data_IF_747982461616
#
_entry.id   IF_747982461616
#
_cell.length_a   1.000
_cell.length_b   1.000
_cell.length_c   1.000
_cell.angle_alpha   90.00
_cell.angle_beta   90.00
_cell.angle_gamma   90.00
#
_symmetry.space_group_name_H-M   'P 1'
#
loop_
_entity.id
_entity.type
_entity.pdbx_description
1 polymer ?
#
# COMPACT_ATOMS: atom_id res chain seq x y z
N UNK A 1 -7.88 61.57 6.24
CA UNK A 1 -7.60 60.45 6.93
C UNK A 1 -7.75 59.15 6.88
N UNK A 2 -7.29 58.36 6.29
CA UNK A 2 -5.93 57.63 7.05
C UNK A 2 -5.28 57.31 5.94
N UNK A 3 -4.18 57.33 5.75
CA UNK A 3 -2.99 56.77 4.72
C UNK A 3 -2.96 55.17 4.83
N UNK A 4 -2.61 54.61 3.78
CA UNK A 4 -1.87 52.87 3.65
C UNK A 4 -0.55 52.90 4.45
N UNK A 5 -0.36 51.89 5.07
CA UNK A 5 0.85 51.37 5.22
C UNK A 5 1.21 49.86 4.86
N UNK A 6 2.19 50.27 4.10
CA UNK A 6 3.12 49.00 3.47
C UNK A 6 4.58 48.80 4.46
N UNK A 7 4.72 47.77 4.63
CA UNK A 7 6.14 47.56 5.44
C UNK A 7 5.96 45.73 6.02
N UNK A 8 7.21 45.05 5.83
CA UNK A 8 8.11 44.87 5.83
C UNK A 8 8.04 43.74 5.46
N UNK A 9 9.46 42.99 4.41
CA UNK A 9 9.51 41.66 4.06
C UNK A 9 10.90 41.33 5.55
N UNK A 10 10.69 40.07 5.72
CA UNK A 10 11.82 39.37 6.47
C UNK A 10 11.84 38.21 6.24
N UNK A 11 12.71 37.62 5.39
CA UNK A 11 12.94 36.28 4.89
C UNK A 11 13.82 35.46 5.92
N UNK A 12 13.29 34.31 7.15
CA UNK A 12 14.23 34.03 7.52
C UNK A 12 13.97 32.20 7.44
N UNK A 13 15.13 32.29 6.37
CA UNK A 13 15.37 30.61 5.61
C UNK A 13 16.17 30.06 6.54
N UNK A 14 16.14 28.91 7.62
CA UNK A 14 17.06 27.99 7.98
C UNK A 14 16.29 26.88 8.15
N UNK A 15 17.12 26.18 6.78
CA UNK A 15 17.36 25.07 7.06
C UNK A 15 18.02 24.14 8.14
N UNK A 16 16.60 23.26 8.72
CA UNK A 16 17.56 22.85 9.81
C UNK A 16 17.69 21.54 9.43
N UNK A 17 18.71 20.85 8.63
CA UNK A 17 18.98 19.67 8.40
C UNK A 17 19.46 19.03 10.10
N UNK A 18 18.44 18.10 10.48
CA UNK A 18 18.72 17.30 11.44
C UNK A 18 19.21 16.32 10.68
N UNK A 19 20.73 15.64 10.90
CA UNK A 19 21.64 14.77 11.44
C UNK A 19 20.97 13.87 12.04
N UNK A 20 20.46 12.81 12.05
CA UNK A 20 20.58 11.96 13.19
C UNK A 20 21.61 11.39 12.74
N UNK A 21 22.82 11.51 14.07
CA UNK A 21 24.05 10.34 13.16
C UNK A 21 23.53 9.52 14.57
N UNK A 22 23.69 8.01 14.34
CA UNK A 22 23.59 6.97 15.18
C UNK A 22 25.34 7.02 15.92
N UNK A 23 25.29 7.43 17.08
CA UNK A 23 26.27 7.21 17.79
C UNK A 23 26.42 6.37 17.77
N UNK A 24 27.83 5.44 17.86
CA UNK A 24 28.46 4.27 17.67
C UNK A 24 28.55 4.77 19.33
N UNK A 25 28.02 4.67 20.11
CA UNK A 25 28.62 4.39 21.82
C UNK A 25 28.49 3.23 22.38
N UNK A 26 28.68 1.97 22.11
CA UNK A 26 28.96 0.70 22.47
C UNK A 26 30.70 0.79 22.41
N UNK A 27 31.38 1.24 23.15
CA UNK A 27 32.51 1.50 24.35
C UNK A 27 32.01 1.33 25.52
N UNK A 28 31.95 0.30 26.08
CA UNK A 28 31.80 -0.74 27.35
C UNK A 28 32.48 -2.33 27.48
N UNK A 29 33.25 -1.51 27.87
CA UNK A 29 34.61 -3.09 28.11
C UNK A 29 34.03 -3.33 29.19
N UNK A 30 33.39 -4.71 29.39
CA UNK A 30 33.42 -5.27 30.37
C UNK A 30 34.65 -6.15 30.54
N UNK A 31 35.94 -5.11 32.07
CA UNK A 31 36.73 -6.70 32.57
C UNK A 31 35.65 -7.50 33.33
N UNK A 32 35.54 -8.81 32.80
CA UNK A 32 35.85 -10.10 33.72
C UNK A 32 36.72 -10.60 33.61
N UNK A 33 37.07 -11.42 34.88
CA UNK A 33 38.69 -12.59 35.22
C UNK A 33 38.52 -13.43 34.49
N UNK A 34 40.10 -13.86 34.33
CA UNK A 34 40.33 -14.99 34.05
C UNK A 34 39.31 -16.33 34.42
N UNK A 35 39.67 -17.63 33.81
CA UNK A 35 39.25 -19.32 34.04
C UNK A 35 37.91 -19.38 34.07
N UNK A 36 37.75 -19.71 32.33
CA UNK A 36 36.37 -20.18 32.04
C UNK A 36 36.98 -21.21 30.72
N UNK A 37 37.23 -22.40 31.13
CA UNK A 37 38.02 -23.68 30.13
C UNK A 37 36.99 -23.81 28.73
N UNK A 38 37.89 -23.83 28.21
CA UNK A 38 37.53 -23.95 26.08
C UNK A 38 36.09 -24.74 25.97
N UNK A 39 35.12 -23.25 25.64
CA UNK A 39 33.98 -24.03 24.58
C UNK A 39 34.84 -24.01 23.16
N UNK A 40 35.07 -24.67 22.26
CA UNK A 40 35.50 -24.10 21.07
C UNK A 40 34.39 -23.39 20.68
N UNK A 41 35.02 -22.31 19.77
CA UNK A 41 34.42 -21.42 18.97
C UNK A 41 33.67 -21.97 17.96
N UNK A 42 32.94 -22.79 18.00
CA UNK A 42 31.73 -23.74 17.21
C UNK A 42 31.56 -22.35 15.70
N UNK A 43 32.59 -21.86 15.39
CA UNK A 43 32.64 -21.21 14.22
C UNK A 43 31.41 -20.40 14.10
N UNK A 44 30.89 -19.90 13.89
CA UNK A 44 29.85 -18.92 13.15
C UNK A 44 30.50 -18.98 11.54
N UNK A 45 30.13 -19.59 11.26
CA UNK A 45 30.34 -19.64 9.81
C UNK A 45 29.62 -18.39 9.74
N UNK A 46 30.41 -17.66 8.75
CA UNK A 46 29.95 -16.52 7.98
C UNK A 46 29.53 -16.90 6.76
N UNK A 47 28.19 -16.36 7.06
CA UNK A 47 27.47 -17.07 5.67
C UNK A 47 27.89 -16.30 4.77
N UNK A 48 28.56 -17.10 3.80
CA UNK A 48 28.77 -16.69 2.48
C UNK A 48 27.62 -15.86 1.61
N UNK A 49 27.90 -14.93 1.44
CA UNK A 49 27.36 -14.01 0.50
C UNK A 49 27.92 -13.86 -1.10
N UNK A 50 28.97 -14.72 -1.62
CA UNK A 50 29.49 -14.70 -2.78
C UNK A 50 28.44 -15.23 -3.70
N UNK A 51 28.50 -14.94 -4.69
CA UNK A 51 27.52 -15.14 -5.62
C UNK A 51 27.38 -13.87 -6.49
N UNK A 52 26.35 -14.52 -7.99
CA UNK A 52 25.65 -13.56 -8.82
C UNK A 52 24.28 -13.83 -8.47
N UNK A 53 23.73 -12.60 -7.99
CA UNK A 53 21.91 -12.67 -7.36
C UNK A 53 21.47 -11.99 -9.03
N UNK A 54 20.59 -12.61 -9.79
CA UNK A 54 19.55 -12.49 -10.45
C UNK A 54 18.74 -11.66 -9.43
N UNK A 55 17.98 -10.72 -9.67
CA UNK A 55 16.40 -10.51 -9.15
C UNK A 55 15.67 -11.53 -9.95
N UNK A 56 14.94 -12.13 -9.39
CA UNK A 56 13.63 -12.72 -9.88
C UNK A 56 12.35 -11.69 -9.75
N UNK A 57 11.74 -12.07 -11.14
CA UNK A 57 10.07 -10.89 -10.99
C UNK A 57 9.77 -11.10 -9.65
N UNK A 58 9.61 -10.24 -9.11
CA UNK A 58 8.18 -9.89 -8.11
C UNK A 58 7.05 -9.93 -9.00
N UNK A 59 6.88 -11.08 -8.64
CA UNK A 59 5.36 -10.98 -9.32
C UNK A 59 4.61 -10.33 -8.30
N UNK A 60 4.16 -8.45 -8.75
CA UNK A 60 3.47 -8.22 -7.61
C UNK A 60 1.77 -8.37 -7.99
N UNK A 61 1.49 -7.83 -6.85
CA UNK A 61 -0.20 -7.82 -7.02
C UNK A 61 -0.91 -7.94 -8.33
N UNK A 62 -1.30 -9.17 -8.94
CA UNK A 62 -1.65 -8.58 -10.21
C UNK A 62 -2.88 -7.81 -10.67
N UNK A 63 -3.66 -7.46 -9.11
CA UNK A 63 -4.18 -6.21 -10.28
C UNK A 63 -3.81 -4.48 -10.09
N UNK A 64 -2.76 -4.58 -9.50
CA UNK A 64 -1.75 -3.22 -9.80
C UNK A 64 -1.59 -2.94 -10.80
N UNK A 65 -0.98 -4.18 -11.25
CA UNK A 65 0.04 -4.31 -12.44
C UNK A 65 -1.16 -4.15 -13.65
N UNK A 66 -2.01 -4.45 -13.40
CA UNK A 66 -3.02 -4.50 -14.60
C UNK A 66 -3.89 -3.49 -14.54
N UNK A 67 -4.30 -3.08 -13.98
CA UNK A 67 -5.21 -1.57 -13.90
C UNK A 67 -4.17 -0.61 -13.63
N UNK A 68 -3.20 -0.15 -13.19
CA UNK A 68 -2.49 1.25 -13.01
C UNK A 68 -1.34 1.25 -14.47
N UNK A 69 -0.83 0.44 -14.88
CA UNK A 69 0.24 0.25 -15.36
C UNK A 69 -0.29 -0.03 -16.48
N UNK A 70 -0.43 1.49 -17.39
CA UNK A 70 -1.24 1.45 -18.73
C UNK A 70 -0.67 1.12 -20.27
N UNK A 71 0.66 0.41 -19.96
CA UNK A 71 1.06 -0.07 -21.12
C UNK A 71 1.64 -1.87 -20.66
N UNK A 72 2.11 -2.56 -22.03
CA UNK A 72 2.86 -3.90 -21.49
C UNK A 72 4.41 -3.47 -21.32
N UNK A 73 4.85 -2.60 -21.64
CA UNK A 73 5.90 -2.09 -21.30
C UNK A 73 6.56 -1.67 -19.67
N UNK A 74 5.76 -0.87 -18.95
CA UNK A 74 5.59 -0.51 -17.86
C UNK A 74 5.02 -1.67 -16.68
N UNK A 75 4.18 -2.67 -17.50
CA UNK A 75 4.19 -3.82 -16.39
C UNK A 75 5.42 -4.78 -16.16
N UNK A 76 6.36 -4.43 -17.37
CA UNK A 76 7.46 -5.43 -17.57
C UNK A 76 8.20 -4.78 -16.79
N UNK A 77 8.66 -3.65 -16.54
CA UNK A 77 9.36 -2.52 -15.62
C UNK A 77 9.13 -2.63 -14.20
N UNK A 78 7.93 -2.57 -14.15
CA UNK A 78 7.10 -2.94 -12.36
C UNK A 78 7.27 -4.39 -12.46
N UNK A 79 8.16 -5.36 -12.99
CA UNK A 79 7.95 -6.57 -12.79
C UNK A 79 9.66 -6.55 -12.30
N UNK A 80 10.62 -5.67 -12.26
CA UNK A 80 12.03 -5.91 -12.45
C UNK A 80 12.85 -4.84 -12.18
N UNK A 81 11.59 -3.69 -11.32
CA UNK A 81 11.88 -2.76 -10.59
C UNK A 81 13.08 -3.12 -9.48
N UNK A 82 13.98 -1.84 -8.70
CA UNK A 82 14.46 -2.48 -7.34
C UNK A 82 13.40 -1.56 -6.47
N UNK A 83 12.91 -2.40 -5.62
CA UNK A 83 11.65 -2.17 -4.49
C UNK A 83 12.12 -0.59 -3.85
N UNK A 84 13.62 -0.32 -3.77
CA UNK A 84 13.52 1.05 -3.42
C UNK A 84 13.53 2.14 -4.32
N UNK A 85 13.30 1.65 -5.48
CA UNK A 85 12.73 2.93 -6.34
C UNK A 85 11.80 2.82 -6.87
N UNK A 86 10.94 1.56 -6.53
CA UNK A 86 9.43 1.87 -7.29
C UNK A 86 8.55 3.23 -7.01
N UNK A 87 8.22 3.50 -5.69
CA UNK A 87 7.43 4.82 -5.12
C UNK A 87 7.69 5.71 -6.51
N UNK A 88 9.49 6.08 -6.15
CA UNK A 88 9.63 7.11 -7.14
C UNK A 88 9.17 6.96 -8.74
N UNK A 89 9.23 5.68 -9.23
CA UNK A 89 9.42 5.62 -10.88
C UNK A 89 7.83 5.37 -11.16
N UNK A 90 7.07 4.71 -10.66
CA UNK A 90 5.67 4.24 -10.34
C UNK A 90 4.46 5.06 -10.12
N UNK A 91 4.57 5.78 -8.58
CA UNK A 91 3.54 6.80 -8.71
C UNK A 91 2.84 7.80 -8.45
N UNK A 92 3.65 8.70 -9.84
CA UNK A 92 3.07 10.01 -10.41
C UNK A 92 2.46 8.97 -11.83
N UNK A 93 2.79 7.86 -12.47
CA UNK A 93 2.19 7.50 -13.29
C UNK A 93 0.60 6.63 -13.03
N UNK A 94 0.97 5.83 -11.93
CA UNK A 94 -0.12 5.62 -11.18
C UNK A 94 -1.03 6.25 -10.84
N UNK A 95 -1.32 7.56 -10.34
CA UNK A 95 -1.83 8.72 -9.84
C UNK A 95 -2.74 9.10 -10.84
N UNK A 96 -1.59 9.33 -12.22
CA UNK A 96 -2.02 9.90 -13.73
C UNK A 96 -3.57 8.96 -13.93
N UNK A 97 -2.76 7.78 -13.97
CA UNK A 97 -3.77 6.56 -14.62
C UNK A 97 -5.26 6.44 -13.77
N UNK A 98 -5.15 6.74 -12.53
CA UNK A 98 -6.40 6.37 -11.20
C UNK A 98 -6.99 8.00 -11.67
N UNK A 99 -6.21 9.11 -11.64
CA UNK A 99 -7.22 10.15 -12.31
C UNK A 99 -8.07 9.96 -13.68
N UNK A 100 -6.86 9.58 -14.86
CA UNK A 100 -7.83 9.52 -16.08
C UNK A 100 -8.77 8.46 -16.11
N UNK A 101 -8.55 7.14 -15.17
CA UNK A 101 -9.89 6.24 -15.24
C UNK A 101 -11.47 7.52 -14.94
N UNK A 102 -11.27 7.82 -13.68
CA UNK A 102 -12.38 8.64 -13.00
C UNK A 102 -12.69 9.73 -14.28
N UNK A 103 -11.55 10.43 -14.87
CA UNK A 103 -12.39 11.20 -15.73
C UNK A 103 -13.37 10.68 -17.02
N UNK A 104 -12.68 8.81 -17.01
CA UNK A 104 -13.34 8.48 -18.40
C UNK A 104 -14.67 7.95 -17.91
N UNK A 105 -14.93 7.75 -16.12
CA UNK A 105 -16.27 7.21 -15.75
C UNK A 105 -17.08 8.84 -15.87
N UNK A 106 -16.92 9.77 -15.62
CA UNK A 106 -17.42 10.68 -15.78
C UNK A 106 -18.22 11.08 -17.41
N UNK A 107 -17.47 10.93 -17.64
CA UNK A 107 -17.48 11.09 -19.56
C UNK A 107 -18.40 10.04 -19.83
N UNK A 108 -18.13 8.54 -19.24
CA UNK A 108 -19.25 7.82 -19.99
C UNK A 108 -20.69 7.45 -19.15
N UNK A 109 -20.75 8.22 -17.78
CA UNK A 109 -21.82 8.58 -17.10
C UNK A 109 -22.15 9.61 -17.61
N UNK A 110 -22.05 10.58 -18.40
CA UNK A 110 -22.35 12.10 -18.52
C UNK A 110 -22.37 12.71 -17.12
N UNK A 111 -21.39 12.23 -16.63
CA UNK A 111 -21.07 12.97 -14.55
C UNK A 111 -20.45 13.94 -15.09
N UNK A 112 -19.67 15.12 -13.82
CA UNK A 112 -18.78 15.68 -14.20
C UNK A 112 -17.48 15.62 -13.82
N UNK A 113 -16.11 15.80 -13.93
CA UNK A 113 -15.21 15.27 -13.26
C UNK A 113 -15.51 15.18 -11.59
N UNK A 114 -15.99 16.21 -11.20
CA UNK A 114 -16.18 16.39 -9.47
C UNK A 114 -17.19 15.27 -8.80
N UNK A 115 -18.23 14.84 -9.60
CA UNK A 115 -19.14 13.87 -9.24
C UNK A 115 -18.34 12.57 -9.00
N UNK A 116 -17.31 12.13 -10.08
CA UNK A 116 -16.46 11.08 -9.60
C UNK A 116 -15.13 10.59 -9.06
N UNK A 117 -14.50 12.32 -8.46
CA UNK A 117 -13.54 12.34 -8.56
C UNK A 117 -12.92 11.36 -7.23
N UNK A 118 -11.80 11.16 -7.15
CA UNK A 118 -11.07 10.64 -6.02
C UNK A 118 -11.34 10.70 -4.76
N UNK A 119 -11.56 10.13 -4.25
CA UNK A 119 -12.11 10.15 -2.54
C UNK A 119 -11.32 9.41 -1.94
N UNK A 120 -11.10 9.84 -0.67
CA UNK A 120 -10.29 8.75 0.80
C UNK A 120 -10.70 7.75 1.13
N UNK A 121 -10.20 6.80 0.75
CA UNK A 121 -10.63 5.61 0.82
C UNK A 121 -10.69 4.55 2.19
N UNK A 122 -11.10 3.20 2.44
CA UNK A 122 -10.88 2.40 3.47
C UNK A 122 -9.58 2.00 4.00
N UNK A 123 -8.49 2.18 3.42
CA UNK A 123 -7.09 2.14 3.64
C UNK A 123 -6.65 3.26 5.19
N UNK A 124 -7.37 4.08 5.09
CA UNK A 124 -6.98 4.58 6.19
C UNK A 124 -7.29 4.18 7.54
N UNK A 125 -8.45 3.26 8.09
CA UNK A 125 -8.36 2.47 8.88
C UNK A 125 -7.15 1.49 9.10
N UNK A 126 -7.11 1.03 8.32
CA UNK A 126 -5.65 -0.08 8.25
C UNK A 126 -4.44 0.56 8.12
N UNK A 127 -3.83 1.75 7.38
CA UNK A 127 -2.51 2.13 7.64
C UNK A 127 -2.39 2.96 8.93
N UNK A 128 -3.34 3.69 9.59
CA UNK A 128 -3.38 4.08 10.94
C UNK A 128 -3.22 4.14 11.75
N UNK A 129 -4.24 3.06 12.05
CA UNK A 129 -4.56 2.33 13.51
C UNK A 129 -5.90 2.81 14.08
N UNK A 130 -6.69 2.33 14.72
CA UNK A 130 -8.26 2.33 14.81
C UNK A 130 -7.82 3.49 15.95
N UNK A 131 -7.06 4.36 15.82
CA UNK A 131 -7.31 5.54 17.10
C UNK A 131 -7.40 6.44 16.00
N UNK A 132 -7.75 6.60 14.64
CA UNK A 132 -7.69 8.02 13.88
C UNK A 132 -8.39 7.16 12.87
N UNK A 133 -9.65 7.95 12.77
CA UNK A 133 -10.90 7.19 11.49
C UNK A 133 -9.92 7.68 10.24
N UNK A 134 -10.23 6.52 8.90
CA UNK A 134 -9.99 6.63 7.82
C UNK A 134 -10.53 8.71 7.10
N UNK A 135 -11.31 8.78 7.81
CA UNK A 135 -12.36 9.84 7.21
C UNK A 135 -11.04 10.75 7.53
N UNK A 136 -11.31 11.51 8.67
CA UNK A 136 -11.31 12.73 9.44
C UNK A 136 -10.08 13.21 9.90
N UNK A 137 -9.15 12.00 10.44
CA UNK A 137 -8.02 12.26 11.35
C UNK A 137 -6.36 11.81 10.33
N UNK A 138 -6.50 10.74 9.19
CA UNK A 138 -5.47 10.62 8.52
C UNK A 138 -6.19 10.21 6.71
N UNK A 139 -6.85 10.91 5.85
CA UNK A 139 -7.47 10.29 4.38
C UNK A 139 -6.51 9.76 3.75
N UNK A 140 -6.36 8.65 3.29
CA UNK A 140 -5.72 8.08 2.46
C UNK A 140 -6.18 8.85 0.57
N UNK A 141 -5.18 9.55 1.10
CA UNK A 141 -5.11 10.46 -1.01
C UNK A 141 -4.76 9.73 -2.14
N UNK A 142 -4.87 10.18 -2.90
CA UNK A 142 -4.80 9.46 -4.18
C UNK A 142 -3.20 9.45 -4.12
N UNK A 143 -2.61 10.39 -4.27
CA UNK A 143 -1.06 10.42 -4.40
C UNK A 143 -0.71 9.06 -2.37
N UNK A 144 -1.45 9.01 -1.86
CA UNK A 144 -0.91 7.99 -0.66
C UNK A 144 -1.06 6.66 -1.35
N UNK A 145 -2.42 6.27 -1.41
CA UNK A 145 -2.89 5.07 -2.50
C UNK A 145 -1.93 4.41 -3.31
N UNK A 146 -1.95 5.35 -4.46
CA UNK A 146 -1.04 5.41 -5.16
C UNK A 146 0.81 4.96 -5.24
N UNK A 147 1.11 5.72 -3.57
CA UNK A 147 2.56 5.49 -2.85
C UNK A 147 2.23 3.99 -2.51
N UNK A 148 1.63 3.55 -2.01
CA UNK A 148 1.49 2.30 -1.21
C UNK A 148 0.73 1.37 -2.33
N UNK A 149 0.48 1.48 -3.29
CA UNK A 149 0.33 0.60 -4.55
C UNK A 149 1.62 0.10 -5.45
N UNK A 150 2.28 1.86 -5.58
CA UNK A 150 3.55 1.46 -6.12
C UNK A 150 4.67 0.77 -5.63
N UNK A 151 4.70 0.89 -3.54
CA UNK A 151 5.70 0.04 -2.56
C UNK A 151 5.65 -1.40 -2.82
N UNK A 152 3.92 -1.80 -3.50
CA UNK A 152 3.59 -3.25 -3.29
C UNK A 152 3.54 -3.44 -1.81
N UNK A 153 3.20 -2.54 -0.64
CA UNK A 153 3.82 -2.42 0.59
C UNK A 153 2.45 -3.84 0.95
N UNK A 154 3.24 -4.84 1.75
CA UNK A 154 2.52 -6.11 2.69
C UNK A 154 2.96 -5.46 4.04
N UNK A 155 1.51 -5.47 4.66
CA UNK A 155 1.25 -5.42 6.63
C UNK A 155 2.06 -6.11 6.84
N UNK A 156 2.74 -5.86 8.15
CA UNK A 156 3.19 -7.25 9.24
C UNK A 156 2.08 -7.31 10.18
N UNK A 157 1.64 -8.40 10.23
CA UNK A 157 0.61 -8.26 11.58
C UNK A 157 0.80 -9.60 11.93
N UNK A 158 1.62 -10.08 12.77
CA UNK A 158 2.12 -11.92 13.55
C UNK A 158 0.89 -12.29 14.44
N UNK A 159 -0.06 -11.80 14.05
CA UNK A 159 -1.21 -12.43 15.34
C UNK A 159 -2.61 -12.13 14.49
N UNK A 160 -2.61 -11.66 13.52
CA UNK A 160 -3.77 -11.39 12.80
C UNK A 160 -3.96 -12.61 11.55
N UNK A 161 -4.98 -12.74 11.00
CA UNK A 161 -4.56 -13.31 9.39
C UNK A 161 -4.23 -12.84 8.47
N UNK A 162 -3.39 -14.06 7.94
CA UNK A 162 -3.03 -13.18 6.33
C UNK A 162 -4.37 -12.96 5.85
N UNK A 163 -4.34 -11.77 5.27
CA UNK A 163 -5.49 -11.80 3.82
C UNK A 163 -5.20 -10.50 3.58
N UNK A 164 -6.10 -10.18 1.77
CA UNK A 164 -5.70 -8.93 1.46
C UNK A 164 -6.46 -8.10 1.64
N UNK A 165 -7.96 -8.23 2.31
CA UNK A 165 -8.67 -7.30 3.12
C UNK A 165 -9.91 -8.17 3.84
N UNK A 166 -9.74 -7.79 5.36
CA UNK A 166 -11.02 -8.40 6.02
C UNK A 166 -11.35 -7.02 6.69
N UNK A 167 -12.55 -6.70 6.79
CA UNK A 167 -13.38 -5.18 6.80
C UNK A 167 -13.44 -4.85 8.32
N UNK A 168 -13.52 -5.91 9.30
CA UNK A 168 -14.29 -6.36 10.36
C UNK A 168 -15.37 -5.72 10.60
N UNK A 169 -15.66 -4.54 11.48
CA UNK A 169 -16.97 -4.40 11.26
C UNK A 169 -18.12 -4.11 9.81
N UNK A 170 -17.29 -3.60 9.06
CA UNK A 170 -17.75 -3.78 7.80
C UNK A 170 -17.83 -2.29 7.60
N UNK A 171 -18.53 -1.80 6.29
CA UNK A 171 -19.47 -0.83 6.02
C UNK A 171 -19.85 0.02 6.96
N UNK A 172 -20.46 1.19 7.29
CA UNK A 172 -19.09 2.09 7.21
C UNK A 172 -17.57 2.22 7.77
N UNK A 173 -18.20 1.32 8.99
CA UNK A 173 -17.44 1.68 10.77
C UNK A 173 -15.54 0.44 9.83
N UNK A 174 -15.87 0.22 9.24
CA UNK A 174 -14.68 -0.43 9.20
C UNK A 174 -13.73 -1.02 10.42
N UNK A 175 -13.69 -1.41 11.53
CA UNK A 175 -13.80 -1.06 13.23
C UNK A 175 -12.70 -2.20 13.12
N UNK A 176 -11.50 -2.49 13.28
CA UNK A 176 -11.02 -3.74 13.37
C UNK A 176 -10.70 -4.10 12.00
N UNK A 177 -10.70 -3.34 10.80
CA UNK A 177 -10.12 -3.71 9.50
C UNK A 177 -8.91 -4.17 9.45
N UNK A 178 -9.03 -5.42 8.86
CA UNK A 178 -6.99 -5.48 8.70
C UNK A 178 -7.02 -5.88 6.85
N UNK A 179 -5.93 -5.41 6.57
CA UNK A 179 -5.59 -5.67 5.14
C UNK A 179 -4.41 -5.56 4.94
N UNK A 180 -3.97 -5.86 3.33
CA UNK A 180 -2.83 -5.84 3.14
C UNK A 180 -1.52 -7.03 3.51
N UNK A 181 -2.07 -7.93 4.55
CA UNK A 181 -1.37 -8.83 5.08
C UNK A 181 -0.84 -9.79 4.44
N UNK A 182 -1.31 -9.95 3.32
CA UNK A 182 -0.92 -11.54 2.16
C UNK A 182 -2.55 -11.28 1.72
N UNK A 183 -2.61 -12.71 1.59
CA UNK A 183 -3.71 -13.26 0.42
C UNK A 183 -4.44 -14.63 1.28
N UNK A 184 -5.50 -14.66 1.12
CA UNK A 184 -6.14 -16.26 1.60
C UNK A 184 -6.77 -16.42 -0.22
N UNK A 185 -6.75 -17.73 -0.22
CA UNK A 185 -7.40 -18.36 -1.52
C UNK A 185 -8.59 -17.88 -2.02
N UNK A 186 -9.46 -17.36 -0.80
CA UNK A 186 -10.93 -16.71 -1.06
C UNK A 186 -11.03 -15.53 -1.13
N UNK A 187 -10.23 -14.85 -1.06
CA UNK A 187 -9.92 -13.33 -1.28
C UNK A 187 -10.24 -12.73 -2.38
N UNK A 188 -11.50 -11.94 -2.23
CA UNK A 188 -11.64 -11.06 -4.23
C UNK A 188 -10.75 -10.06 -3.92
N UNK A 189 -9.58 -10.18 -4.58
CA UNK A 189 -8.58 -9.48 -4.79
C UNK A 189 -8.90 -8.08 -5.56
N UNK A 190 -10.03 -8.26 -6.80
CA UNK A 190 -10.49 -7.58 -7.77
C UNK A 190 -11.69 -6.54 -6.74
N UNK A 191 -12.12 -6.96 -6.41
CA UNK A 191 -13.30 -6.10 -5.98
C UNK A 191 -13.00 -5.28 -4.79
N UNK A 192 -11.74 -5.94 -4.02
CA UNK A 192 -11.21 -5.36 -2.76
C UNK A 192 -10.52 -4.26 -4.02
N UNK A 193 -9.55 -4.20 -4.93
CA UNK A 193 -8.85 -3.48 -5.47
C UNK A 193 -9.91 -2.30 -5.76
N UNK A 194 -10.92 -2.55 -6.74
CA UNK A 194 -11.86 -1.47 -6.79
C UNK A 194 -12.68 -0.65 -5.95
N UNK A 195 -13.01 -1.39 -5.06
CA UNK A 195 -13.22 -0.26 -3.96
C UNK A 195 -12.19 0.45 -2.97
N UNK A 196 -11.19 0.10 -3.38
CA UNK A 196 -9.97 1.03 -3.09
C UNK A 196 -9.64 2.48 -4.29
N UNK A 197 -10.16 2.04 -5.01
CA UNK A 197 -10.28 2.79 -6.63
C UNK A 197 -11.23 4.12 -6.38
N UNK A 198 -12.10 3.39 -6.20
CA UNK A 198 -14.15 3.92 -6.35
C UNK A 198 -14.42 3.92 -5.40
N UNK A 199 -14.23 3.32 -4.07
CA UNK A 199 -15.14 3.02 -2.94
C UNK A 199 -15.53 3.92 -2.24
N UNK A 200 -14.70 5.00 -2.28
CA UNK A 200 -14.81 6.65 -1.12
C UNK A 200 -14.12 5.92 0.22
N UNK A 201 -14.48 6.79 1.32
CA UNK A 201 -14.48 6.55 2.50
C UNK A 201 -14.98 5.09 2.96
N UNK A 202 -16.30 4.91 2.98
CA UNK A 202 -17.15 4.02 3.24
C UNK A 202 -17.05 2.36 2.44
N UNK A 203 -16.03 2.79 1.32
CA UNK A 203 -15.82 1.70 0.42
C UNK A 203 -17.58 1.16 -0.12
N UNK A 204 -18.00 1.97 -0.16
CA UNK A 204 -19.57 1.54 -0.91
C UNK A 204 -20.45 2.87 -1.73
N UNK A 205 -18.95 4.11 -2.01
CA UNK A 205 -19.39 4.80 -3.68
C UNK A 205 -19.15 3.51 -4.57
N UNK A 206 -19.85 4.13 -5.82
CA UNK A 206 -20.20 3.45 -7.35
C UNK A 206 -20.49 2.37 -6.51
N UNK A 207 -21.34 1.32 -5.84
CA UNK A 207 -21.78 -0.04 -5.37
C UNK A 207 -23.03 -0.26 -6.21
N UNK A 208 -23.61 -0.12 -7.16
CA UNK A 208 -24.49 0.20 -7.56
C UNK A 208 -26.48 0.47 -6.88
N UNK A 209 -26.32 0.73 -6.27
CA UNK A 209 -27.16 1.23 -5.10
C UNK A 209 -27.13 3.11 -5.39
N UNK A 210 -28.86 3.54 -5.16
CA UNK A 210 -29.25 4.73 -5.58
C UNK A 210 -28.92 5.43 -6.46
N UNK A 211 -28.67 4.55 -7.55
CA UNK A 211 -28.39 5.21 -9.03
C UNK A 211 -27.23 5.46 -9.30
N UNK A 212 -26.24 5.38 -8.47
CA UNK A 212 -24.87 5.19 -8.75
C UNK A 212 -24.44 3.67 -9.76
N UNK A 213 -23.14 4.13 -10.51
CA UNK A 213 -22.52 2.85 -10.79
C UNK A 213 -22.31 1.67 -10.19
N UNK A 214 -21.82 0.85 -10.97
CA UNK A 214 -21.22 -0.17 -9.82
C UNK A 214 -19.85 -0.20 -10.99
N UNK A 215 -18.93 -0.05 -10.09
CA UNK A 215 -17.81 0.49 -10.05
C UNK A 215 -16.30 0.18 -8.90
N UNK A 216 -16.80 -0.49 -7.71
CA UNK A 216 -16.50 -1.28 -6.93
C UNK A 216 -16.32 -2.77 -7.07
N UNK A 217 -16.69 -3.44 -7.92
CA UNK A 217 -17.04 -4.92 -8.04
C UNK A 217 -16.80 -5.60 -9.61
N UNK A 218 -16.13 -6.32 -10.33
CA UNK A 218 -16.05 -7.25 -11.43
C UNK A 218 -17.15 -7.92 -11.94
N UNK A 219 -17.81 -8.34 -10.46
CA UNK A 219 -18.61 -8.96 -10.59
C UNK A 219 -18.40 -10.42 -10.93
N UNK A 220 -17.62 -11.15 -10.68
CA UNK A 220 -16.61 -12.04 -11.17
C UNK A 220 -16.25 -12.60 -10.02
N UNK A 221 -17.11 -13.62 -8.83
CA UNK A 221 -16.91 -14.04 -7.79
C UNK A 221 -15.51 -15.91 -7.87
N UNK A 222 -15.71 -16.06 -7.19
CA UNK A 222 -14.56 -17.40 -6.87
C UNK A 222 -15.08 -18.86 -7.84
N UNK A 223 -13.98 -19.12 -8.92
CA UNK A 223 -14.72 -20.65 -9.21
C UNK A 223 -13.66 -21.77 -9.04
N UNK A 224 -12.64 -21.49 -8.52
CA UNK A 224 -11.72 -22.50 -8.24
C UNK A 224 -12.62 -23.54 -6.76
N UNK A 225 -12.23 -24.68 -6.81
CA UNK A 225 -12.78 -25.49 -5.89
C UNK A 225 -11.56 -25.42 -4.57
N UNK A 226 -12.11 -24.40 -3.11
CA UNK A 226 -10.59 -24.56 -2.48
C UNK A 226 -11.01 -25.40 -1.28
N UNK A 227 -9.93 -26.62 -1.23
CA UNK A 227 -9.72 -27.26 -0.32
C UNK A 227 -9.24 -27.36 0.91
N UNK A 228 -9.09 -27.93 1.90
CA UNK A 228 -8.14 -27.75 3.15
C UNK A 228 -6.91 -28.56 3.16
N UNK A 229 -6.91 -29.26 2.65
CA UNK A 229 -5.88 -30.43 1.80
C UNK A 229 -4.88 -30.21 0.40
N UNK A 230 -3.81 -30.80 0.72
CA UNK A 230 -2.84 -30.07 -0.60
C UNK A 230 -3.41 -31.48 -1.67
N UNK A 231 -3.89 -30.43 -2.94
CA UNK A 231 -3.61 -29.53 -3.03
C UNK A 231 -4.67 -28.39 -2.65
N UNK A 232 -4.26 -27.50 -2.30
CA UNK A 232 -5.43 -26.67 -1.74
C UNK A 232 -6.14 -25.65 -2.99
N UNK A 233 -6.23 -25.86 -3.82
CA UNK A 233 -7.07 -25.59 -5.59
C UNK A 233 -7.44 -27.02 -6.35
N UNK A 234 -8.14 -26.72 -6.96
CA UNK A 234 -8.62 -27.94 -8.21
C UNK A 234 -8.09 -27.71 -9.49
N UNK A 235 -8.36 -28.70 -10.03
CA UNK A 235 -7.67 -28.43 -11.71
C UNK A 235 -7.75 -27.08 -12.33
N UNK A 236 -7.46 -26.34 -13.22
CA UNK A 236 -7.95 -25.21 -13.86
C UNK A 236 -9.18 -26.06 -14.31
N UNK A 237 -10.23 -24.69 -14.70
CA UNK A 237 -11.45 -25.14 -15.47
C UNK A 237 -10.86 -24.58 -16.78
#
# INVERSE_FOLDING_TARGET
MKLYRISCIAACSALLALNVACDADDNDTPMMDDDMVGMEDDGMMEVDFSGTYAQVDYMGRPGINTVLSGSGELKDMHNAAIPSEMQATFQPSFEAQLEAYHDAYAVALGLTAEDVDYEPNILGDILNGPENDGYTENPVSATVLTSVLADDVLEVAPNLPTTYFNPGAGAPAYEGAIGLTGRTLTDDVIDVSLILLFGGGNGARFNGQDGLPLLVSDGVGITANVTTEFPYLGNPE
#
